data_IF_923516109432
#
_entry.id   IF_923516109432
#
_cell.length_a   1.000
_cell.length_b   1.000
_cell.length_c   1.000
_cell.angle_alpha   90.00
_cell.angle_beta   90.00
_cell.angle_gamma   90.00
#
_symmetry.space_group_name_H-M   'P 1'
#
loop_
_entity.id
_entity.type
_entity.pdbx_description
1 polymer ?
#
# COMPACT_ATOMS: atom_id res chain seq x y z
N UNK A 1 -8.36 16.51 14.34
CA UNK A 1 -8.65 14.82 14.47
C UNK A 1 -10.24 14.83 14.19
N UNK A 2 -11.07 15.03 14.35
CA UNK A 2 -12.51 14.45 14.44
C UNK A 2 -12.37 15.44 12.39
N UNK A 3 -12.28 16.58 12.37
CA UNK A 3 -12.60 16.97 10.87
C UNK A 3 -12.22 15.75 9.71
N UNK A 4 -10.99 15.23 10.10
CA UNK A 4 -9.93 14.56 9.02
C UNK A 4 -10.74 12.95 9.05
N UNK A 5 -11.11 12.60 9.95
CA UNK A 5 -11.95 11.79 10.63
C UNK A 5 -13.19 11.37 9.37
N UNK A 6 -13.65 12.48 9.47
CA UNK A 6 -15.02 12.58 9.04
C UNK A 6 -14.89 13.19 7.88
N UNK A 7 -14.02 13.30 7.29
CA UNK A 7 -13.35 13.34 5.32
C UNK A 7 -13.02 11.61 4.99
N UNK A 8 -12.34 11.00 5.92
CA UNK A 8 -12.05 9.55 5.77
C UNK A 8 -13.53 8.69 5.89
N UNK A 9 -14.27 9.14 6.65
CA UNK A 9 -16.34 8.66 6.79
C UNK A 9 -16.69 8.99 5.60
N UNK A 10 -16.86 10.17 5.34
CA UNK A 10 -17.07 10.20 4.03
C UNK A 10 -16.65 9.67 2.83
N UNK A 11 -15.38 9.28 2.94
CA UNK A 11 -14.84 8.75 1.46
C UNK A 11 -15.31 7.15 1.31
N UNK A 12 -15.60 6.50 2.85
CA UNK A 12 -15.94 5.10 2.86
C UNK A 12 -17.09 4.66 2.99
N UNK A 13 -18.03 5.16 2.78
CA UNK A 13 -19.54 5.02 3.15
C UNK A 13 -20.47 3.42 2.82
N UNK A 14 -20.54 2.92 4.11
CA UNK A 14 -21.24 1.62 3.72
C UNK A 14 -20.15 0.31 4.23
N UNK A 15 -19.79 0.23 4.97
CA UNK A 15 -19.21 -0.80 6.31
C UNK A 15 -20.06 -0.68 7.41
N UNK A 16 -20.94 -1.71 8.17
CA UNK A 16 -21.25 -1.68 9.48
C UNK A 16 -19.90 -3.14 9.72
N UNK A 17 -19.22 -2.04 10.68
CA UNK A 17 -17.78 -3.18 10.81
C UNK A 17 -18.55 -3.78 12.84
N UNK A 18 -19.42 -3.96 13.06
CA UNK A 18 -20.04 -3.76 14.81
C UNK A 18 -19.99 -5.35 14.99
N UNK A 19 -19.66 -6.14 13.94
CA UNK A 19 -19.40 -8.26 14.53
C UNK A 19 -18.26 -8.32 13.90
N UNK A 20 -17.11 -7.69 14.29
CA UNK A 20 -15.72 -8.42 13.86
C UNK A 20 -14.97 -8.19 14.85
N UNK A 21 -14.60 -9.69 15.00
CA UNK A 21 -13.68 -10.18 16.20
C UNK A 21 -12.54 -10.66 15.86
N UNK A 22 -10.95 -10.27 16.35
CA UNK A 22 -10.11 -10.34 15.88
C UNK A 22 -9.00 -10.36 16.99
N UNK A 23 -8.27 -11.15 16.58
CA UNK A 23 -6.85 -11.78 18.17
C UNK A 23 -5.89 -10.89 17.60
N UNK A 24 -5.09 -10.44 18.48
CA UNK A 24 -3.52 -9.88 18.40
C UNK A 24 -2.38 -10.40 17.86
N UNK A 25 -1.91 -10.32 17.00
CA UNK A 25 -0.26 -10.35 16.95
C UNK A 25 1.08 -9.18 16.97
N UNK A 26 1.70 -9.78 17.79
CA UNK A 26 3.19 -9.18 17.62
C UNK A 26 3.58 -9.48 16.58
N UNK A 27 3.83 -7.73 16.11
CA UNK A 27 4.77 -7.27 15.14
C UNK A 27 6.18 -7.33 15.01
N UNK A 28 7.30 -8.10 14.64
CA UNK A 28 8.92 -8.06 14.41
C UNK A 28 8.83 -6.93 13.76
N UNK A 29 8.47 -6.10 13.15
CA UNK A 29 8.47 -5.47 11.79
C UNK A 29 7.99 -4.18 11.76
N UNK A 30 8.24 -3.01 12.34
CA UNK A 30 6.66 -1.76 12.48
C UNK A 30 7.05 -0.92 10.92
N UNK A 31 6.24 -1.00 10.20
CA UNK A 31 5.93 -0.20 9.09
C UNK A 31 5.07 0.82 9.64
N UNK A 32 5.57 2.07 9.98
CA UNK A 32 4.89 2.93 10.54
C UNK A 32 5.19 4.15 10.00
N UNK A 33 5.55 5.32 10.43
CA UNK A 33 5.57 6.28 9.80
C UNK A 33 7.18 6.81 9.99
N UNK A 34 8.02 6.62 10.90
CA UNK A 34 9.41 6.65 10.88
C UNK A 34 9.71 5.65 9.83
N UNK A 35 9.72 4.46 9.70
CA UNK A 35 10.08 3.18 8.46
C UNK A 35 9.55 4.35 7.06
N UNK A 36 8.52 4.89 6.99
CA UNK A 36 8.13 5.82 6.05
C UNK A 36 9.02 6.47 5.41
N UNK A 37 9.07 7.75 6.58
CA UNK A 37 9.77 8.52 6.49
C UNK A 37 11.49 8.40 6.03
N UNK A 38 12.40 7.15 6.36
CA UNK A 38 13.04 6.65 5.81
C UNK A 38 13.67 6.06 4.68
N UNK A 39 12.36 5.55 3.67
CA UNK A 39 12.32 5.52 2.35
C UNK A 39 12.69 6.38 1.47
N UNK A 40 13.20 5.96 0.21
CA UNK A 40 13.71 7.65 -0.34
C UNK A 40 12.91 7.08 -1.77
N UNK A 41 11.95 8.25 -2.45
CA UNK A 41 11.34 7.99 -3.66
C UNK A 41 12.78 7.90 -5.18
N UNK A 42 12.14 6.82 -5.51
CA UNK A 42 13.41 6.71 -6.64
C UNK A 42 13.02 7.40 -8.35
N UNK A 43 11.83 8.30 -8.16
CA UNK A 43 11.44 8.66 -9.43
C UNK A 43 11.66 8.06 -10.62
N UNK A 44 11.44 6.86 -10.64
CA UNK A 44 11.86 5.46 -11.51
C UNK A 44 13.27 5.24 -11.42
N UNK A 45 13.31 3.84 -10.65
CA UNK A 45 14.73 3.42 -11.02
C UNK A 45 15.30 2.51 -12.48
N UNK A 46 14.54 2.74 -13.21
CA UNK A 46 14.58 1.83 -14.69
C UNK A 46 14.05 3.33 -15.41
N UNK A 47 15.09 3.90 -16.45
CA UNK A 47 14.57 4.61 -17.43
C UNK A 47 13.63 3.71 -18.37
N UNK A 48 12.63 4.73 -18.99
CA UNK A 48 11.65 3.95 -19.82
C UNK A 48 11.52 5.14 -20.68
N UNK A 49 10.99 4.50 -22.13
CA UNK A 49 11.18 5.21 -23.55
C UNK A 49 9.66 5.78 -23.64
N UNK A 50 8.60 6.19 -22.37
CA UNK A 50 7.44 6.28 -22.78
C UNK A 50 7.00 7.90 -21.81
N UNK A 51 6.12 8.28 -22.11
CA UNK A 51 5.95 9.45 -21.49
C UNK A 51 4.46 9.53 -20.36
N UNK A 52 4.97 8.54 -19.38
CA UNK A 52 3.87 8.57 -18.44
C UNK A 52 4.40 9.62 -17.29
N UNK A 53 4.25 10.54 -17.21
CA UNK A 53 4.54 11.77 -16.46
C UNK A 53 3.27 12.60 -15.74
N UNK A 54 3.25 12.37 -14.63
CA UNK A 54 2.84 12.89 -13.55
C UNK A 54 3.29 13.44 -12.51
N UNK A 55 3.21 15.41 -12.00
CA UNK A 55 3.29 15.97 -11.11
C UNK A 55 5.28 16.22 -10.95
N UNK A 56 5.91 16.10 -12.43
CA UNK A 56 7.33 16.14 -12.22
C UNK A 56 7.79 14.36 -12.31
N UNK A 57 6.80 13.32 -11.73
CA UNK A 57 7.59 11.96 -11.60
C UNK A 57 7.42 11.53 -13.03
N UNK A 58 8.31 10.49 -13.51
CA UNK A 58 8.46 9.63 -14.21
C UNK A 58 7.13 8.45 -13.83
N UNK A 59 6.48 7.59 -14.71
CA UNK A 59 6.45 6.32 -14.17
C UNK A 59 6.36 5.00 -15.14
N UNK A 60 6.59 3.57 -14.61
CA UNK A 60 7.00 2.56 -15.25
C UNK A 60 5.82 2.40 -15.84
N UNK A 61 4.64 2.44 -15.53
CA UNK A 61 3.67 1.80 -16.41
C UNK A 61 2.27 3.04 -16.31
N UNK A 62 0.97 3.27 -17.30
CA UNK A 62 0.03 4.10 -17.44
C UNK A 62 -0.63 4.15 -16.39
N UNK A 63 -0.75 2.30 -15.40
CA UNK A 63 -1.17 2.01 -14.63
C UNK A 63 -0.83 2.69 -12.87
N UNK A 64 0.27 2.72 -12.99
CA UNK A 64 1.14 3.04 -11.75
C UNK A 64 0.99 4.75 -12.01
N UNK A 65 1.21 5.44 -13.34
CA UNK A 65 0.20 7.35 -12.86
C UNK A 65 -0.78 7.11 -12.19
N UNK A 66 -1.89 6.54 -13.00
CA UNK A 66 -3.21 6.60 -12.68
C UNK A 66 -3.12 6.61 -10.94
N UNK A 67 -2.71 5.17 -10.88
CA UNK A 67 -2.47 5.38 -8.96
C UNK A 67 -2.23 6.37 -8.02
N UNK A 68 -0.70 6.99 -8.73
CA UNK A 68 -0.56 8.09 -8.08
C UNK A 68 -1.03 9.40 -8.11
N UNK A 69 -1.86 9.77 -9.30
CA UNK A 69 -2.47 10.83 -9.73
C UNK A 69 -3.75 10.32 -8.39
N UNK A 70 -4.45 9.00 -8.36
CA UNK A 70 -5.39 8.70 -7.28
C UNK A 70 -5.30 9.02 -6.16
N UNK A 71 -3.82 8.87 -5.60
CA UNK A 71 -3.30 9.22 -4.57
C UNK A 71 -3.45 10.39 -4.11
N UNK A 72 -2.88 11.52 -4.86
CA UNK A 72 -2.74 12.91 -4.59
C UNK A 72 -3.93 13.30 -4.87
N UNK A 73 -5.57 12.79 -5.77
CA UNK A 73 -6.41 13.35 -5.40
C UNK A 73 -7.45 13.01 -4.51
N UNK A 74 -6.82 12.01 -3.41
CA UNK A 74 -7.14 11.53 -1.85
C UNK A 74 -6.98 12.32 -0.94
N UNK A 75 -5.36 13.07 -1.02
CA UNK A 75 -4.43 14.08 -0.11
C UNK A 75 -4.00 12.69 0.76
N UNK A 76 -3.52 11.59 0.14
CA UNK A 76 -3.19 10.27 0.88
C UNK A 76 -1.55 10.65 0.13
N UNK A 77 -0.77 10.71 1.57
CA UNK A 77 1.15 10.53 1.52
C UNK A 77 1.22 9.90 1.29
N UNK A 78 2.12 9.34 -0.04
CA UNK A 78 3.11 8.56 -0.63
C UNK A 78 4.25 8.26 -1.06
N UNK A 79 5.15 7.47 -0.93
CA UNK A 79 6.36 7.62 -2.45
C UNK A 79 6.60 6.40 -3.26
N UNK A 80 7.17 6.88 -4.14
CA UNK A 80 6.59 6.00 -5.54
C UNK A 80 8.51 5.12 -5.62
N UNK A 81 8.18 4.06 -6.02
CA UNK A 81 9.27 2.99 -6.46
C UNK A 81 10.47 3.22 -5.49
N UNK A 82 10.21 2.78 -4.64
CA UNK A 82 11.05 2.84 -2.94
C UNK A 82 11.83 0.91 -3.19
N UNK A 83 12.59 1.55 -2.63
CA UNK A 83 13.94 0.31 -1.83
C UNK A 83 13.77 -0.51 -0.68
N UNK A 84 12.61 -1.30 -0.32
CA UNK A 84 12.73 -2.02 0.63
C UNK A 84 13.69 -3.11 1.35
N UNK A 85 14.08 -2.92 2.24
CA UNK A 85 15.37 -3.81 2.84
C UNK A 85 14.88 -4.87 3.79
N UNK A 86 14.72 -5.98 3.48
CA UNK A 86 14.49 -7.19 4.12
C UNK A 86 15.15 -8.23 4.38
N UNK A 87 16.07 -8.34 5.46
CA UNK A 87 17.18 -8.71 5.91
C UNK A 87 18.17 -8.63 5.55
N UNK A 88 18.80 -9.59 4.52
CA UNK A 88 20.29 -8.57 3.57
C UNK A 88 19.64 -8.45 2.10
N UNK A 89 18.18 -9.09 1.38
CA UNK A 89 17.93 -8.67 0.67
C UNK A 89 17.21 -6.97 0.32
N UNK A 90 17.56 -6.43 -0.75
CA UNK A 90 16.59 -5.00 -1.27
C UNK A 90 15.27 -5.87 -1.92
N UNK A 91 14.53 -5.19 -2.43
CA UNK A 91 12.92 -5.47 -2.95
C UNK A 91 12.77 -3.52 -3.14
N UNK A 92 12.68 -3.47 -4.37
CA UNK A 92 12.15 -2.24 -4.97
C UNK A 92 10.25 -2.97 -4.61
N UNK A 93 9.38 -1.92 -4.25
CA UNK A 93 8.07 -1.84 -4.31
C UNK A 93 7.70 -0.54 -4.92
N UNK A 94 6.47 -0.52 -5.57
CA UNK A 94 5.93 0.49 -6.08
C UNK A 94 5.43 2.01 -5.42
N UNK A 95 5.12 1.67 -4.30
CA UNK A 95 4.62 2.68 -3.50
C UNK A 95 4.69 2.18 -2.29
N UNK A 96 4.78 3.13 -1.10
CA UNK A 96 4.61 3.22 0.07
C UNK A 96 3.91 3.97 0.51
N UNK A 97 2.99 3.80 1.82
CA UNK A 97 1.67 4.46 1.55
C UNK A 97 1.89 5.11 3.08
N UNK A 98 1.40 5.75 3.75
CA UNK A 98 1.08 6.30 5.00
C UNK A 98 -0.12 6.91 5.28
N UNK A 99 -0.44 6.30 6.76
CA UNK A 99 -1.40 7.21 7.34
C UNK A 99 -0.92 7.36 9.08
N UNK A 100 0.05 9.02 8.91
CA UNK A 100 0.20 8.99 9.69
C UNK A 100 -0.94 9.31 11.43
N UNK A 101 -1.73 9.59 11.10
CA UNK A 101 -2.63 9.73 12.15
C UNK A 101 -2.77 8.22 12.92
N UNK A 102 -2.65 6.76 12.32
CA UNK A 102 -2.86 5.61 12.75
C UNK A 102 -0.97 5.15 13.32
N UNK A 103 -0.26 6.37 12.54
CA UNK A 103 1.33 5.68 12.76
C UNK A 103 1.59 4.25 11.61
N UNK A 104 1.09 3.81 10.41
CA UNK A 104 1.00 3.27 9.71
C UNK A 104 1.50 3.64 8.12
N UNK A 105 2.32 2.40 7.78
CA UNK A 105 2.60 2.51 6.76
C UNK A 105 2.03 1.38 5.99
N UNK A 106 1.77 1.38 4.59
CA UNK A 106 1.08 0.26 3.66
C UNK A 106 1.92 0.38 2.72
N UNK A 107 2.77 -0.69 2.24
CA UNK A 107 3.40 -1.03 0.83
C UNK A 107 2.29 -1.45 -0.54
N UNK A 108 2.17 -1.47 -1.60
CA UNK A 108 1.34 -1.52 -2.10
C UNK A 108 2.44 -1.80 -3.76
N UNK A 109 2.21 -2.91 -4.28
CA UNK A 109 2.71 -3.24 -5.09
C UNK A 109 1.49 -3.31 -6.45
N UNK A 110 2.08 -3.62 -7.59
CA UNK A 110 1.21 -3.69 -8.82
C UNK A 110 2.41 -4.85 -9.64
N UNK A 111 1.63 -6.22 -9.51
CA UNK A 111 2.28 -6.64 -10.46
C UNK A 111 1.75 -6.80 -12.16
N UNK A 112 2.46 -5.91 -13.05
CA UNK A 112 1.39 -6.08 -14.47
C UNK A 112 2.21 -6.45 -15.68
N UNK A 113 2.39 -7.76 -15.31
CA UNK A 113 3.49 -8.75 -16.66
C UNK A 113 2.56 -10.54 -15.84
N UNK A 114 1.48 -10.56 -15.22
CA UNK A 114 0.76 -12.43 -14.40
C UNK A 114 1.08 -13.16 -15.52
N UNK A 115 1.05 -13.00 -16.81
CA UNK A 115 1.26 -13.56 -18.12
C UNK A 115 2.52 -14.23 -18.22
N UNK A 116 2.95 -13.24 -17.79
CA UNK A 116 4.70 -13.69 -17.77
C UNK A 116 5.02 -15.28 -16.85
N UNK A 117 5.22 -16.40 -17.07
CA UNK A 117 5.32 -17.57 -16.16
C UNK A 117 6.89 -17.09 -15.04
N UNK A 118 7.91 -16.64 -15.77
CA UNK A 118 9.33 -16.36 -14.72
C UNK A 118 9.17 -15.23 -14.32
N UNK A 119 8.40 -14.21 -14.47
CA UNK A 119 8.21 -12.71 -13.72
C UNK A 119 7.28 -13.36 -12.15
N UNK A 120 6.02 -14.37 -12.39
CA UNK A 120 5.33 -14.69 -11.95
C UNK A 120 6.15 -15.52 -10.64
N UNK A 121 6.96 -16.88 -10.89
CA UNK A 121 7.77 -17.53 -10.24
C UNK A 121 8.78 -16.26 -8.96
N UNK A 122 9.12 -14.90 -9.65
CA UNK A 122 10.25 -14.19 -9.09
C UNK A 122 9.28 -13.33 -7.85
N UNK A 123 7.97 -13.17 -8.83
CA UNK A 123 7.20 -12.76 -7.67
C UNK A 123 6.69 -12.95 -6.58
N UNK A 124 6.48 -14.24 -6.87
CA UNK A 124 5.59 -15.65 -5.64
C UNK A 124 7.29 -15.66 -4.50
N UNK A 125 8.57 -15.75 -4.86
CA UNK A 125 9.52 -15.30 -3.99
C UNK A 125 9.71 -14.23 -3.46
N UNK A 126 9.74 -13.54 -4.29
CA UNK A 126 9.47 -11.60 -3.03
C UNK A 126 8.31 -11.68 -1.82
N UNK A 127 7.07 -12.34 -2.33
CA UNK A 127 5.53 -12.55 -1.31
C UNK A 127 6.17 -13.39 0.07
N UNK A 128 6.39 -14.48 -0.71
CA UNK A 128 7.39 -15.92 0.77
C UNK A 128 8.02 -14.84 1.45
N UNK A 129 9.05 -14.43 0.71
CA UNK A 129 10.58 -13.23 1.38
C UNK A 129 9.39 -12.72 2.50
N UNK A 130 8.98 -11.22 2.30
CA UNK A 130 8.01 -10.50 2.73
C UNK A 130 7.25 -11.00 4.15
N UNK A 131 6.44 -12.13 3.46
CA UNK A 131 5.58 -12.82 4.58
C UNK A 131 6.82 -13.49 5.26
N UNK A 132 7.85 -14.13 5.50
CA UNK A 132 8.62 -14.81 6.42
C UNK A 132 9.56 -13.39 7.32
N UNK A 133 9.28 -12.11 6.50
CA UNK A 133 9.67 -11.30 7.51
C UNK A 133 8.69 -10.25 8.58
N UNK A 134 7.29 -10.94 8.30
CA UNK A 134 6.29 -10.78 9.28
C UNK A 134 5.77 -9.66 8.37
N UNK A 135 5.74 -9.29 7.16
CA UNK A 135 5.05 -8.34 6.27
C UNK A 135 3.87 -9.05 5.46
N UNK A 136 2.42 -8.82 5.83
CA UNK A 136 1.56 -9.78 5.41
C UNK A 136 0.41 -9.07 4.75
N UNK A 137 -0.43 -10.02 3.67
CA UNK A 137 -1.18 -9.23 2.93
C UNK A 137 -2.05 -8.94 3.71
N UNK A 138 -3.13 -7.77 3.16
CA UNK A 138 -4.05 -7.28 3.20
C UNK A 138 -3.93 -6.20 5.24
N UNK A 139 -2.76 -6.48 5.74
CA UNK A 139 -2.28 -5.98 6.51
C UNK A 139 -1.21 -4.68 6.45
N UNK A 140 -0.07 -4.96 5.45
CA UNK A 140 0.79 -4.72 5.78
C UNK A 140 1.05 -4.30 4.26
N UNK A 141 0.76 -5.53 3.11
CA UNK A 141 1.28 -4.97 1.83
C UNK A 141 -0.46 -5.73 1.19
N UNK A 142 -0.66 -4.95 0.00
CA UNK A 142 -1.50 -5.11 -0.84
C UNK A 142 -1.04 -5.25 -1.89
N UNK A 143 -1.78 -6.01 -2.75
CA UNK A 143 -1.38 -6.23 -4.23
C UNK A 143 -1.92 -6.04 -5.32
N UNK A 144 -2.07 -5.68 -6.68
CA UNK A 144 -2.99 -5.60 -7.63
C UNK A 144 -1.90 -6.14 -8.58
N UNK A 145 -3.00 -7.11 -9.33
CA UNK A 145 -2.10 -8.14 -10.25
C UNK A 145 -3.10 -7.42 -11.92
N UNK A 146 -2.20 -7.41 -12.53
CA UNK A 146 -2.67 -7.17 -14.25
C UNK A 146 -1.35 -7.84 -15.15
N UNK A 147 -2.27 -7.68 -16.36
CA UNK A 147 -1.22 -8.33 -17.69
C UNK A 147 -1.29 -7.49 -18.74
N UNK A 148 -0.79 -7.52 -20.01
CA UNK A 148 -0.90 -6.34 -21.28
C UNK A 148 -1.86 -6.14 -21.46
N UNK A 149 -3.51 -7.02 -20.94
CA UNK A 149 -4.57 -6.57 -21.47
C UNK A 149 -5.34 -5.74 -20.36
N UNK A 150 -5.22 -5.76 -19.14
CA UNK A 150 -5.69 -5.57 -17.76
C UNK A 150 -4.97 -5.12 -16.77
N UNK A 151 -5.17 -3.83 -16.32
CA UNK A 151 -4.91 -3.25 -15.29
C UNK A 151 -6.30 -3.13 -14.38
N UNK A 152 -6.23 -3.04 -13.14
CA UNK A 152 -6.93 -2.98 -12.22
C UNK A 152 -7.41 -1.27 -12.22
N UNK A 153 -8.97 -0.55 -12.06
CA UNK A 153 -8.92 0.91 -12.63
C UNK A 153 -9.08 1.34 -10.81
N UNK A 154 -8.42 2.43 -10.82
CA UNK A 154 -8.57 3.31 -9.29
C UNK A 154 -9.53 3.32 -8.40
N UNK A 155 -10.72 2.80 -8.74
CA UNK A 155 -11.62 2.67 -8.04
C UNK A 155 -11.57 1.47 -7.34
N UNK A 156 -10.96 -0.29 -7.80
CA UNK A 156 -10.73 -0.91 -7.27
C UNK A 156 -9.50 -0.64 -5.85
N UNK A 157 -8.74 0.18 -6.20
CA UNK A 157 -7.44 0.61 -5.25
C UNK A 157 -8.11 1.03 -4.23
N UNK A 158 -9.28 2.28 -4.13
CA UNK A 158 -9.77 3.28 -3.49
C UNK A 158 -10.53 2.01 -2.46
N UNK A 159 -11.47 1.32 -3.07
CA UNK A 159 -11.89 -0.27 -2.15
C UNK A 159 -10.77 -0.64 -1.52
N UNK A 160 -9.60 -1.11 -1.79
CA UNK A 160 -8.54 -1.86 -1.23
C UNK A 160 -8.09 -1.05 0.51
N UNK A 161 -8.04 0.46 -0.21
CA UNK A 161 -7.69 1.38 0.38
C UNK A 161 -8.50 1.37 1.57
N UNK A 162 -9.84 1.93 1.82
CA UNK A 162 -11.31 1.98 2.42
C UNK A 162 -10.93 0.77 3.21
N UNK A 163 -10.89 -0.54 2.97
CA UNK A 163 -11.05 -1.64 3.63
C UNK A 163 -9.94 -1.57 4.57
N UNK A 164 -8.25 -1.48 4.17
CA UNK A 164 -6.89 -1.49 5.19
C UNK A 164 -7.39 -0.38 6.43
N UNK A 165 -7.73 0.63 5.38
CA UNK A 165 -8.07 2.07 6.81
C UNK A 165 -9.06 1.34 7.69
N UNK A 166 -10.14 0.83 7.44
CA UNK A 166 -11.93 0.38 8.13
C UNK A 166 -10.84 -0.51 9.13
N UNK A 167 -9.56 -1.81 9.07
CA UNK A 167 -9.35 -2.45 9.60
C UNK A 167 -8.48 -2.07 10.61
N UNK A 168 -7.38 -0.89 10.21
CA UNK A 168 -6.77 0.33 11.02
C UNK A 168 -7.31 0.49 12.37
N UNK A 169 -8.89 1.44 12.12
CA UNK A 169 -9.51 2.04 12.71
C UNK A 169 -9.93 0.67 13.85
N UNK A 170 -10.96 -0.17 13.70
CA UNK A 170 -11.01 -0.94 13.92
C UNK A 170 -10.11 -1.76 15.19
N UNK A 171 -8.44 -1.92 14.78
CA UNK A 171 -7.71 -2.11 15.77
C UNK A 171 -7.32 -0.98 17.26
N UNK A 172 -7.42 0.27 16.51
CA UNK A 172 -6.63 1.21 17.27
C UNK A 172 -8.07 1.46 18.25
N UNK A 173 -9.45 1.46 17.41
CA UNK A 173 -10.73 1.25 18.55
C UNK A 173 -10.87 0.29 19.34
N UNK A 174 -10.29 -0.96 19.36
CA UNK A 174 -10.52 -1.98 20.26
C UNK A 174 -9.43 -1.67 21.57
N UNK A 175 -8.40 -1.20 21.13
CA UNK A 175 -7.36 -1.00 22.08
C UNK A 175 -7.32 0.12 23.02
N UNK A 176 -7.98 0.64 22.19
CA UNK A 176 -8.94 2.26 23.45
C UNK A 176 -9.45 1.38 24.37
N UNK A 177 -10.00 0.48 24.31
CA UNK A 177 -11.56 0.28 25.13
C UNK A 177 -10.92 -0.54 25.95
N UNK A 178 -9.52 -0.89 25.78
CA UNK A 178 -8.46 -1.96 26.84
C UNK A 178 -7.82 -1.55 27.84
N UNK A 179 -7.90 0.32 27.86
CA UNK A 179 -7.45 1.20 28.82
C UNK A 179 -8.13 1.70 29.46
N UNK A 180 -9.94 1.95 29.27
CA UNK A 180 -10.47 2.63 30.31
C UNK A 180 -11.51 1.11 30.51
#
# INVERSE_FOLDING_TARGET
MQLKLDKLNSLFGRYDISNMRYRIVNLKNKLDAKFFDSLVDSSCSIPQNHDYQYNGRIFRSRAEMLYATMLDELDIEYKYDVSVSIGKKIYAVDFAIVFREFNRCILFEFFGRCDEHEYNHSNAGKIENMYNAGIYLGRDLFIMSGDEVFAPGPNVIRYQLASIVAQITEYHVSRMKEYY
#
